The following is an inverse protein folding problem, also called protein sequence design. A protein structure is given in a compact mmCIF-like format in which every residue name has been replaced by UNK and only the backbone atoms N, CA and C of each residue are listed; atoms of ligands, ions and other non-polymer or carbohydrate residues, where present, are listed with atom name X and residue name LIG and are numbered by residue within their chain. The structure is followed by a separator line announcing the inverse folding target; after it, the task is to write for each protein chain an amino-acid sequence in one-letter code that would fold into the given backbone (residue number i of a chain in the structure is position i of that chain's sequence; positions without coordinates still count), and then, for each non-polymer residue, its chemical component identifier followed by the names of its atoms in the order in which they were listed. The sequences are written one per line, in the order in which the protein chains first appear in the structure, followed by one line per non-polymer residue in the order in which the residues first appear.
data_IF_944839881234
#
_entry.id   IF_944839881234
#
_cell.length_a   1.000
_cell.length_b   1.000
_cell.length_c   1.000
_cell.angle_alpha   90.00
_cell.angle_beta   90.00
_cell.angle_gamma   90.00
#
_symmetry.space_group_name_H-M   'P 1'
#
loop_
_entity.id
_entity.type
_entity.pdbx_description
1 polymer ?
#
# COMPACT_ATOMS: atom_id res chain seq x y z
N UNK A 1 -57.40 8.94 -67.02
CA UNK A 1 -57.10 7.22 -67.56
C UNK A 1 -56.98 6.55 -66.11
N UNK A 2 -57.83 6.36 -65.28
CA UNK A 2 -58.69 4.88 -65.13
C UNK A 2 -57.77 3.74 -64.50
N UNK A 3 -57.53 4.03 -63.29
CA UNK A 3 -58.06 2.87 -62.65
C UNK A 3 -56.53 1.61 -62.03
N UNK A 4 -56.46 1.37 -61.09
CA UNK A 4 -57.71 0.18 -59.85
C UNK A 4 -56.92 0.16 -59.23
N UNK A 5 -57.75 0.35 -58.04
CA UNK A 5 -57.67 -0.24 -56.12
C UNK A 5 -57.05 -1.99 -56.18
N UNK A 6 -56.45 -2.29 -55.88
CA UNK A 6 -56.53 -3.48 -55.19
C UNK A 6 -56.28 -3.60 -53.26
N UNK A 7 -57.76 -4.26 -52.87
CA UNK A 7 -57.21 -4.63 -51.75
C UNK A 7 -57.18 -5.89 -50.99
N UNK A 8 -56.11 -6.44 -50.78
CA UNK A 8 -55.95 -7.89 -49.85
C UNK A 8 -56.14 -7.56 -48.34
N UNK A 9 -56.78 -8.06 -47.73
CA UNK A 9 -56.79 -8.73 -46.39
C UNK A 9 -55.89 -9.78 -46.39
N UNK A 10 -55.32 -9.41 -45.37
CA UNK A 10 -54.07 -10.86 -44.86
C UNK A 10 -54.17 -10.66 -42.98
N UNK A 11 -55.42 -11.64 -43.04
CA UNK A 11 -55.50 -11.92 -41.67
C UNK A 11 -54.59 -12.39 -41.02
N UNK A 12 -53.39 -12.09 -40.14
CA UNK A 12 -52.23 -12.75 -39.53
C UNK A 12 -51.96 -13.09 -37.68
N UNK A 13 -52.08 -14.39 -37.30
CA UNK A 13 -52.37 -14.24 -36.04
C UNK A 13 -51.23 -13.49 -35.18
N UNK A 14 -51.20 -13.14 -33.93
CA UNK A 14 -50.70 -12.69 -33.08
C UNK A 14 -50.01 -13.99 -32.50
N UNK A 15 -48.13 -13.99 -32.56
CA UNK A 15 -47.80 -14.89 -31.86
C UNK A 15 -47.46 -13.89 -30.66
N UNK A 16 -47.51 -13.73 -29.90
CA UNK A 16 -47.00 -13.31 -28.56
C UNK A 16 -45.98 -14.33 -27.97
N UNK A 17 -44.96 -13.75 -28.48
CA UNK A 17 -43.36 -13.85 -27.79
C UNK A 17 -42.83 -13.30 -26.48
N UNK A 18 -43.15 -14.70 -25.20
CA UNK A 18 -43.15 -14.08 -24.16
C UNK A 18 -41.09 -14.09 -23.96
N UNK A 19 -40.42 -13.52 -23.73
CA UNK A 19 -38.98 -12.39 -23.58
C UNK A 19 -39.12 -12.73 -22.21
N UNK A 20 -39.16 -13.68 -21.38
CA UNK A 20 -38.22 -13.96 -20.46
C UNK A 20 -36.90 -13.82 -20.42
N UNK A 21 -36.82 -12.33 -19.96
CA UNK A 21 -35.36 -11.83 -19.99
C UNK A 21 -35.01 -12.54 -18.33
N UNK A 22 -34.20 -13.54 -18.47
CA UNK A 22 -33.58 -13.99 -17.52
C UNK A 22 -32.49 -13.34 -17.04
N UNK A 23 -32.66 -12.47 -16.30
CA UNK A 23 -31.67 -11.57 -15.12
C UNK A 23 -30.50 -12.62 -14.77
N UNK A 24 -29.68 -12.82 -15.67
CA UNK A 24 -28.34 -13.77 -15.02
C UNK A 24 -27.84 -12.70 -13.89
N UNK A 25 -28.30 -13.03 -12.78
CA UNK A 25 -27.14 -12.33 -11.73
C UNK A 25 -25.85 -13.43 -11.96
N UNK A 26 -25.45 -12.20 -12.23
CA UNK A 26 -23.71 -12.04 -12.49
C UNK A 26 -23.60 -12.34 -10.56
N UNK A 27 -23.42 -13.54 -10.10
CA UNK A 27 -22.86 -13.65 -8.84
C UNK A 27 -21.40 -13.71 -9.52
N UNK A 28 -20.90 -11.93 -8.63
CA UNK A 28 -19.79 -11.31 -8.42
C UNK A 28 -19.23 -12.16 -7.37
N UNK A 29 -18.62 -13.47 -7.57
CA UNK A 29 -17.27 -14.19 -6.61
C UNK A 29 -16.40 -12.46 -5.77
N UNK A 30 -16.79 -11.82 -4.75
CA UNK A 30 -16.18 -10.99 -3.78
C UNK A 30 -14.91 -11.84 -3.68
N UNK A 31 -13.79 -11.48 -4.54
CA UNK A 31 -12.43 -12.57 -4.09
C UNK A 31 -12.18 -11.24 -2.47
N UNK A 32 -12.53 -12.09 -1.18
CA UNK A 32 -12.27 -11.64 -0.41
C UNK A 32 -11.22 -11.69 -0.15
N UNK A 33 -10.27 -10.57 0.13
CA UNK A 33 -9.12 -10.12 0.48
C UNK A 33 -8.60 -10.89 1.68
N UNK A 34 -7.19 -11.45 1.26
CA UNK A 34 -6.74 -12.50 2.58
C UNK A 34 -6.59 -11.55 3.33
N UNK A 35 -6.46 -12.08 5.10
CA UNK A 35 -6.44 -11.22 6.03
C UNK A 35 -5.22 -11.25 6.69
N UNK A 36 -4.04 -9.77 6.93
CA UNK A 36 -2.76 -9.88 7.68
C UNK A 36 -3.17 -8.88 8.76
N UNK A 37 -1.79 -8.90 9.47
CA UNK A 37 -1.96 -7.88 10.77
C UNK A 37 -0.23 -7.01 10.28
N UNK A 38 -0.02 -6.39 9.50
CA UNK A 38 1.67 -5.81 9.18
C UNK A 38 1.85 -5.06 10.35
N UNK A 39 2.90 -5.14 11.24
CA UNK A 39 3.32 -4.24 12.21
C UNK A 39 5.08 -3.74 11.70
N UNK A 40 5.28 -2.93 12.16
CA UNK A 40 6.69 -1.90 11.83
C UNK A 40 6.92 -1.89 13.53
N UNK A 41 8.47 -2.42 13.55
CA UNK A 41 9.70 -2.04 14.75
C UNK A 41 10.47 -1.75 14.36
N UNK A 42 11.56 -1.22 14.97
CA UNK A 42 12.23 -1.05 14.99
C UNK A 42 13.30 0.73 16.31
N UNK A 43 14.63 1.20 15.13
CA UNK A 43 15.25 2.28 16.31
C UNK A 43 15.24 2.91 14.90
N UNK A 44 15.59 4.40 15.40
CA UNK A 44 16.34 5.58 14.96
C UNK A 44 17.17 6.47 15.79
N UNK A 45 18.27 7.15 15.46
CA UNK A 45 18.97 8.08 16.02
C UNK A 45 19.51 9.05 14.87
N UNK A 46 20.17 9.96 15.34
CA UNK A 46 20.24 11.56 14.96
C UNK A 46 21.62 11.55 15.47
N UNK A 47 22.98 11.87 14.74
CA UNK A 47 23.96 12.39 15.48
C UNK A 47 24.41 13.18 14.44
N UNK A 48 24.75 14.63 14.22
CA UNK A 48 25.58 15.23 13.52
C UNK A 48 25.70 15.15 11.83
N UNK A 49 24.20 15.46 12.02
CA UNK A 49 23.17 15.32 10.48
C UNK A 49 23.21 13.80 9.59
N UNK A 50 23.82 12.91 10.52
CA UNK A 50 23.82 11.44 10.24
C UNK A 50 22.15 10.72 11.12
N UNK A 51 21.91 10.46 9.90
CA UNK A 51 20.21 9.94 10.42
C UNK A 51 20.29 8.68 10.43
N UNK A 52 20.61 7.51 11.02
CA UNK A 52 20.76 5.83 11.31
C UNK A 52 18.99 5.58 11.05
N UNK A 53 18.43 4.42 10.31
CA UNK A 53 17.13 4.38 10.65
C UNK A 53 17.17 2.52 10.07
N UNK A 54 16.32 1.52 11.43
CA UNK A 54 16.19 0.64 10.73
C UNK A 54 14.51 0.27 11.26
N UNK A 55 14.29 -0.17 10.05
CA UNK A 55 12.75 -1.06 10.17
C UNK A 55 12.99 -2.66 9.69
N UNK A 56 12.17 -3.09 11.25
CA UNK A 56 11.75 -4.31 10.79
C UNK A 56 10.14 -4.80 10.60
N UNK A 57 10.05 -5.39 9.91
CA UNK A 57 8.38 -5.43 9.42
C UNK A 57 8.18 -7.29 9.58
N UNK A 58 6.76 -7.02 10.35
CA UNK A 58 6.21 -8.27 10.82
C UNK A 58 4.71 -8.51 10.65
N UNK A 59 4.22 -9.85 10.74
CA UNK A 59 2.83 -9.88 10.23
C UNK A 59 2.16 -10.73 10.92
N UNK A 60 1.64 -10.18 11.81
CA UNK A 60 0.85 -10.99 12.88
C UNK A 60 -0.26 -11.95 12.28
N UNK A 61 -0.92 -11.66 10.79
CA UNK A 61 -2.13 -11.89 10.54
C UNK A 61 -1.82 -12.94 9.97
N UNK A 62 -3.17 -14.39 9.51
CA UNK A 62 -3.02 -15.62 9.39
C UNK A 62 -2.61 -15.78 7.60
N UNK A 63 -2.79 -14.86 7.03
CA UNK A 63 -2.48 -14.81 5.38
C UNK A 63 -0.96 -14.08 5.40
N UNK A 64 -0.09 -14.96 4.49
CA UNK A 64 1.24 -14.51 4.38
C UNK A 64 1.08 -13.42 2.99
N UNK A 65 1.76 -12.44 3.52
CA UNK A 65 2.20 -11.34 2.42
C UNK A 65 3.09 -11.20 1.49
N UNK A 66 2.94 -11.34 0.06
CA UNK A 66 3.71 -11.54 -0.86
C UNK A 66 5.43 -9.94 -0.56
N UNK A 67 4.77 -9.17 -0.45
CA UNK A 67 5.08 -8.13 -0.51
C UNK A 67 4.46 -6.71 0.30
N UNK A 68 5.22 -5.64 1.14
CA UNK A 68 4.37 -4.78 1.60
C UNK A 68 5.64 -3.53 1.12
N UNK A 69 4.95 -2.18 1.20
CA UNK A 69 5.98 -1.08 0.89
C UNK A 69 5.93 -0.08 2.20
N UNK A 70 7.10 0.19 2.60
CA UNK A 70 7.03 0.93 3.75
C UNK A 70 7.22 2.19 3.22
N UNK A 71 6.75 3.72 3.56
CA UNK A 71 7.33 4.48 3.76
C UNK A 71 7.55 5.39 4.49
N UNK A 72 8.97 6.07 4.60
CA UNK A 72 9.31 7.04 5.49
C UNK A 72 9.60 8.58 5.39
N UNK A 73 8.86 9.25 5.86
CA UNK A 73 8.47 10.72 5.79
C UNK A 73 9.37 11.38 6.55
N UNK A 74 10.41 12.35 6.52
CA UNK A 74 11.76 12.71 7.58
C UNK A 74 11.25 14.33 7.09
N UNK A 75 10.68 15.02 8.87
CA UNK A 75 10.28 16.05 8.67
C UNK A 75 11.54 17.18 7.98
N UNK A 76 12.81 16.86 8.01
CA UNK A 76 13.93 17.44 7.40
C UNK A 76 14.37 17.23 6.06
N UNK A 77 14.70 18.05 5.27
CA UNK A 77 15.21 17.97 3.92
C UNK A 77 16.83 16.66 4.25
N UNK A 78 17.02 15.71 3.38
CA UNK A 78 17.66 14.91 3.01
C UNK A 78 18.88 15.35 1.86
N UNK A 79 20.33 14.79 2.05
CA UNK A 79 20.97 15.39 1.23
C UNK A 79 20.64 14.13 0.00
N UNK A 80 20.86 14.43 -1.24
CA UNK A 80 20.50 14.26 -2.74
C UNK A 80 21.31 13.25 -3.47
N UNK A 81 21.03 12.23 -3.82
CA UNK A 81 21.88 11.08 -4.39
C UNK A 81 22.79 10.24 -3.41
N UNK A 82 21.90 10.13 -2.22
CA UNK A 82 22.62 9.56 -1.28
C UNK A 82 22.30 7.58 -1.98
N UNK A 83 22.75 6.18 -1.67
CA UNK A 83 22.94 5.47 -1.72
C UNK A 83 21.97 4.80 -0.61
N UNK A 84 20.97 4.02 -0.88
CA UNK A 84 20.02 3.41 -0.19
C UNK A 84 20.09 1.98 -0.81
N UNK A 85 19.75 1.24 0.22
CA UNK A 85 19.98 -0.29 0.16
C UNK A 85 19.15 -1.00 -0.95
N UNK A 86 19.07 -1.97 -1.82
CA UNK A 86 18.71 -2.12 -2.96
C UNK A 86 17.11 -2.55 -3.11
N UNK A 87 16.56 -2.60 -1.87
CA UNK A 87 15.27 -2.77 -1.80
C UNK A 87 14.40 -1.55 -1.17
N UNK A 88 15.10 -0.23 -1.45
CA UNK A 88 14.49 1.24 -1.63
C UNK A 88 14.55 2.24 -2.28
N UNK A 89 13.95 3.06 -2.96
CA UNK A 89 13.86 4.26 -3.44
C UNK A 89 13.47 5.14 -3.03
N UNK A 90 13.92 6.59 -3.69
CA UNK A 90 13.78 7.42 -3.40
C UNK A 90 11.88 7.97 -3.68
N UNK A 91 11.30 8.53 -2.97
CA UNK A 91 10.18 8.68 -3.24
C UNK A 91 9.85 10.21 -3.57
N UNK A 92 10.72 11.22 -3.07
CA UNK A 92 10.93 12.82 -2.82
C UNK A 92 12.00 13.22 -2.33
N UNK A 93 12.32 14.59 -1.82
CA UNK A 93 13.60 14.85 -0.97
C UNK A 93 13.49 14.40 0.34
N UNK A 94 12.55 13.88 0.82
CA UNK A 94 12.42 13.62 2.30
C UNK A 94 11.33 12.41 2.42
N UNK A 95 11.20 11.82 1.58
CA UNK A 95 10.53 10.31 1.16
C UNK A 95 11.71 8.95 0.79
N UNK A 96 11.95 8.31 1.88
CA UNK A 96 12.21 7.42 1.20
C UNK A 96 10.75 5.86 1.76
N UNK A 97 10.90 4.95 0.42
CA UNK A 97 10.14 4.05 -0.32
C UNK A 97 10.32 2.89 -0.09
N UNK A 98 10.18 1.48 0.92
CA UNK A 98 10.88 0.40 1.05
C UNK A 98 9.90 -0.64 1.21
N UNK A 99 10.68 -2.11 -0.02
CA UNK A 99 9.85 -3.54 -0.04
C UNK A 99 9.98 -3.96 1.27
N UNK A 100 9.38 -4.53 1.81
CA UNK A 100 10.04 -5.29 3.06
C UNK A 100 10.34 -6.90 2.63
N UNK A 101 10.16 -7.13 1.05
CA UNK A 101 9.90 -8.68 0.55
C UNK A 101 8.86 -9.32 1.55
N UNK A 102 8.93 -10.39 1.06
CA UNK A 102 7.68 -11.54 1.92
C UNK A 102 7.55 -11.93 3.29
N UNK A 103 6.53 -11.19 3.80
CA UNK A 103 6.22 -11.38 5.45
C UNK A 103 5.49 -12.91 5.22
N UNK A 104 5.26 -13.83 6.45
CA UNK A 104 5.00 -15.07 6.28
C UNK A 104 3.64 -15.02 7.69
N UNK A 105 2.89 -15.84 7.35
CA UNK A 105 1.48 -15.57 8.36
C UNK A 105 2.13 -15.99 9.77
N UNK A 106 2.17 -15.36 10.60
CA UNK A 106 2.51 -14.88 12.29
C UNK A 106 3.90 -15.58 11.91
N UNK A 107 5.21 -14.24 11.30
CA UNK A 107 5.69 -14.18 10.97
C UNK A 107 6.40 -12.96 11.09
N UNK A 108 7.89 -12.73 10.72
CA UNK A 108 8.92 -11.46 10.82
C UNK A 108 9.20 -11.61 9.25
N UNK A 109 9.49 -10.35 8.94
CA UNK A 109 10.25 -9.84 7.35
C UNK A 109 12.01 -10.09 7.76
N UNK A 110 12.21 -9.54 6.60
CA UNK A 110 13.82 -8.66 7.00
C UNK A 110 14.00 -7.42 7.72
N UNK A 111 14.52 -7.29 8.33
CA UNK A 111 15.63 -5.83 8.48
C UNK A 111 15.73 -4.97 7.68
N UNK A 112 15.07 -3.80 7.11
CA UNK A 112 16.21 -2.92 6.50
C UNK A 112 16.95 -1.73 6.57
N UNK A 113 17.87 -1.66 6.67
CA UNK A 113 18.82 -0.64 7.67
C UNK A 113 19.56 0.39 6.80
N UNK A 114 19.26 1.78 7.18
CA UNK A 114 19.48 3.19 6.12
C UNK A 114 20.16 4.11 6.60
N UNK A 115 21.46 4.57 5.84
CA UNK A 115 21.94 5.10 6.77
C UNK A 115 21.71 6.75 5.76
N UNK A 116 20.81 7.80 6.30
CA UNK A 116 20.91 8.99 5.61
C UNK A 116 21.79 10.14 5.89
N UNK A 117 22.16 11.27 5.53
CA UNK A 117 22.39 12.32 5.61
C UNK A 117 21.57 13.38 5.22
N UNK A 118 21.69 14.57 6.58
CA UNK A 118 20.67 15.47 6.56
C UNK A 118 21.48 16.59 5.52
N UNK A 119 20.34 17.86 5.12
CA UNK A 119 21.13 18.81 4.54
C UNK A 119 21.04 19.70 6.01
N UNK A 120 22.11 20.13 6.73
CA UNK A 120 22.26 20.51 7.70
C UNK A 120 22.96 19.79 8.70
N UNK A 121 22.82 20.90 9.65
CA UNK A 121 22.74 19.83 11.16
C UNK A 121 22.18 20.30 12.12
N UNK A 122 20.64 19.49 11.70
CA UNK A 122 19.52 19.61 12.79
C UNK A 122 19.53 19.12 14.25
N UNK A 123 19.13 19.34 15.35
CA UNK A 123 19.02 19.25 16.22
C UNK A 123 18.28 18.44 16.77
N UNK A 124 17.21 18.22 15.89
CA UNK A 124 15.85 16.52 15.87
C UNK A 124 15.50 16.92 14.60
N UNK A 125 14.94 15.60 14.27
CA UNK A 125 14.24 15.20 13.08
C UNK A 125 12.76 14.40 13.87
N UNK A 126 11.75 14.42 13.47
CA UNK A 126 10.49 13.95 12.96
C UNK A 126 10.60 12.93 11.71
N UNK A 127 10.30 11.47 12.00
CA UNK A 127 10.55 10.19 11.17
C UNK A 127 8.82 10.15 11.43
N UNK A 128 8.14 10.04 10.18
CA UNK A 128 7.16 9.18 10.27
C UNK A 128 6.87 8.08 8.86
N UNK A 129 6.58 6.54 10.11
CA UNK A 129 6.47 5.26 9.30
C UNK A 129 5.64 5.01 9.14
N UNK A 130 4.91 4.72 7.81
CA UNK A 130 3.39 4.38 7.31
C UNK A 130 3.79 2.76 6.10
N UNK A 131 2.88 2.00 6.36
CA UNK A 131 2.48 0.95 5.50
C UNK A 131 1.40 1.99 4.30
N UNK A 132 2.36 1.91 3.26
CA UNK A 132 1.97 2.71 1.60
C UNK A 132 0.81 1.67 0.91
N UNK A 133 1.41 0.20 1.02
CA UNK A 133 0.85 -0.92 0.35
C UNK A 133 0.96 -2.36 1.31
N UNK A 134 0.14 -2.96 1.49
CA UNK A 134 0.40 -4.17 1.94
C UNK A 134 -0.06 -5.33 1.13
N UNK A 135 0.28 -5.21 -0.08
CA UNK A 135 -0.25 -6.51 -0.87
C UNK A 135 -1.58 -6.61 -1.39
N UNK A 136 -2.39 -6.07 -0.66
CA UNK A 136 -3.67 -5.65 -1.53
C UNK A 136 -4.50 -6.81 -0.19
N UNK A 137 -3.85 -7.33 1.19
CA UNK A 137 -4.23 -7.72 2.12
C UNK A 137 -5.28 -7.18 2.94
N UNK A 138 -6.27 -7.02 3.51
CA UNK A 138 -7.03 -6.40 4.39
C UNK A 138 -6.06 -6.33 5.98
N UNK A 139 -6.10 -5.73 6.36
CA UNK A 139 -5.39 -5.18 7.93
C UNK A 139 -5.93 -4.82 9.07
N UNK A 140 -6.50 -5.85 10.01
CA UNK A 140 -7.29 -5.44 10.71
C UNK A 140 -6.94 -4.20 12.06
N UNK A 141 -5.33 -4.03 11.85
CA UNK A 141 -4.87 -3.43 12.99
C UNK A 141 -3.81 -2.23 12.73
N UNK A 142 -4.68 -1.42 11.21
CA UNK A 142 -3.54 -0.45 10.82
C UNK A 142 -3.03 0.50 11.38
N UNK A 143 -2.92 0.44 13.05
CA UNK A 143 -2.41 1.72 13.93
C UNK A 143 -1.12 0.64 14.60
N UNK A 144 -0.85 -0.20 14.02
CA UNK A 144 0.46 -0.43 14.34
C UNK A 144 1.44 -0.91 13.22
N UNK A 145 1.06 -0.37 12.42
CA UNK A 145 2.14 0.02 10.81
C UNK A 145 2.23 1.24 10.74
N UNK A 146 1.75 2.38 11.50
CA UNK A 146 1.85 3.72 11.69
C UNK A 146 2.33 4.24 13.00
N UNK A 147 3.71 4.72 12.85
CA UNK A 147 4.56 5.18 13.78
C UNK A 147 4.83 6.97 13.44
N UNK A 148 5.41 7.90 14.65
CA UNK A 148 5.50 8.79 14.18
C UNK A 148 6.58 9.26 15.74
N UNK A 149 8.13 9.25 15.10
CA UNK A 149 9.01 9.28 16.25
C UNK A 149 10.00 10.46 16.12
N UNK A 150 9.77 11.28 17.48
CA UNK A 150 11.10 12.29 17.07
C UNK A 150 12.06 11.53 17.79
N UNK A 151 13.12 11.99 17.16
CA UNK A 151 14.63 11.96 17.12
C UNK A 151 15.49 12.86 17.59
N UNK A 152 16.06 13.56 18.65
CA UNK A 152 16.91 14.15 19.15
C UNK A 152 18.39 14.07 18.81
N UNK A 153 19.13 14.97 18.52
CA UNK A 153 20.61 14.60 17.54
C UNK A 153 21.81 14.48 19.08
N UNK A 154 21.21 13.46 19.34
CA UNK A 154 21.89 13.06 20.74
C UNK A 154 22.53 11.98 20.64
N UNK A 155 22.33 11.23 19.52
CA UNK A 155 23.08 10.30 19.07
C UNK A 155 22.52 8.64 19.78
N UNK A 156 21.43 8.87 20.46
CA UNK A 156 21.13 7.72 21.35
C UNK A 156 19.71 7.20 20.36
N UNK A 157 19.88 5.61 20.89
CA UNK A 157 18.57 5.11 19.61
C UNK A 157 17.10 4.84 20.46
N UNK A 158 16.04 5.68 19.95
CA UNK A 158 15.08 5.75 20.00
C UNK A 158 14.55 4.62 19.10
N UNK A 159 13.34 4.02 20.27
CA UNK A 159 12.68 2.70 19.69
C UNK A 159 11.26 2.95 19.30
N UNK A 160 10.17 1.95 18.47
CA UNK A 160 9.20 2.15 18.02
C UNK A 160 8.38 1.16 18.06
#
# INVERSE_FOLDING_TARGET
MSAMTVVVLGAGAAAEADSGAGAAAATGTGVIAPEADVAHHGRLSLWSGELSVRVASENHGPSAVADATVRLDFSVPLVRGQELPANCLWGGDRTVLCRTGQLRAVGRGGETAIALRTVGDPDEAVVQIDTVWNGGASDRNPDNNRHRVLVPATGDAYAY
#
